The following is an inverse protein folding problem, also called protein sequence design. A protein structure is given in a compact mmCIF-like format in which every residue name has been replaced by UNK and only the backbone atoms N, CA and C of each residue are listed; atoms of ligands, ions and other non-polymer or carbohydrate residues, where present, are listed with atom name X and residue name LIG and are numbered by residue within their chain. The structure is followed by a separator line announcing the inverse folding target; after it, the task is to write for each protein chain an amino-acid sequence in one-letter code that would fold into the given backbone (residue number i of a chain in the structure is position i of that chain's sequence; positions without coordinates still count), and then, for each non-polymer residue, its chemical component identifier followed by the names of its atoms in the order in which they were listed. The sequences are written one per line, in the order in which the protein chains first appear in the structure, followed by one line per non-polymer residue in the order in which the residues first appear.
data_IF_517542250626
#
_entry.id   IF_517542250626
#
_cell.length_a   1.000
_cell.length_b   1.000
_cell.length_c   1.000
_cell.angle_alpha   90.00
_cell.angle_beta   90.00
_cell.angle_gamma   90.00
#
_symmetry.space_group_name_H-M   'P 1'
#
loop_
_entity.id
_entity.type
_entity.pdbx_description
1 polymer ?
#
# COMPACT_ATOMS: atom_id res chain seq x y z
N UNK A 1 12.79 -3.39 0.39
CA UNK A 1 13.10 -3.93 -1.06
C UNK A 1 11.44 -4.70 -1.17
N UNK A 2 10.33 -4.32 -2.60
CA UNK A 2 8.78 -4.44 -2.43
C UNK A 2 8.72 -5.72 -2.37
N UNK A 3 9.42 -6.83 -1.34
CA UNK A 3 9.65 -8.13 -1.77
C UNK A 3 8.15 -8.86 -1.23
N UNK A 4 7.51 -8.40 -1.33
CA UNK A 4 5.79 -9.34 -1.04
C UNK A 4 4.92 -9.42 -2.26
N UNK A 5 5.61 -8.59 -3.76
CA UNK A 5 5.06 -8.45 -4.45
C UNK A 5 3.63 -7.72 -4.91
N UNK A 6 2.64 -7.16 -5.51
CA UNK A 6 1.72 -6.63 -5.91
C UNK A 6 0.08 -7.32 -4.30
N UNK A 7 0.08 -5.94 -4.17
CA UNK A 7 -1.04 -6.72 -3.38
C UNK A 7 -2.49 -7.38 -2.87
N UNK A 8 -2.67 -7.44 -4.62
CA UNK A 8 -4.03 -8.13 -4.92
C UNK A 8 -3.41 -9.65 -5.16
N UNK A 9 -2.17 -10.28 -5.43
CA UNK A 9 -1.28 -11.11 -5.34
C UNK A 9 -1.06 -11.75 -3.93
N UNK A 10 -0.19 -10.72 -3.38
CA UNK A 10 -0.33 -10.76 -1.52
C UNK A 10 -1.45 -11.76 -0.94
N UNK A 11 -3.15 -11.20 -1.18
CA UNK A 11 -3.80 -11.40 -0.63
C UNK A 11 -4.33 -12.70 -1.19
N UNK A 12 -4.47 -13.10 -2.49
CA UNK A 12 -4.63 -14.29 -3.10
C UNK A 12 -3.54 -15.64 -2.60
N UNK A 13 -2.50 -15.58 -2.62
CA UNK A 13 -1.56 -16.50 -2.74
C UNK A 13 -1.49 -17.06 -1.09
N UNK A 14 -1.74 -16.34 -0.45
CA UNK A 14 -1.22 -16.91 0.75
C UNK A 14 -3.07 -16.75 2.11
N UNK A 15 -3.79 -16.69 0.66
CA UNK A 15 -5.60 -16.91 1.32
C UNK A 15 -5.53 -15.69 2.60
N UNK A 16 -4.64 -14.77 2.74
CA UNK A 16 -4.47 -13.60 3.98
C UNK A 16 -5.96 -13.33 4.14
N UNK A 17 -6.37 -13.48 5.03
CA UNK A 17 -7.46 -13.00 6.01
C UNK A 17 -6.96 -11.27 6.59
N UNK A 18 -7.19 -10.25 6.21
CA UNK A 18 -6.88 -9.19 6.60
C UNK A 18 -7.84 -8.97 7.55
N UNK A 19 -7.24 -8.46 9.27
CA UNK A 19 -8.35 -8.04 9.89
C UNK A 19 -8.83 -6.33 9.43
N UNK A 20 -9.82 -6.26 10.38
CA UNK A 20 -10.27 -4.78 9.78
C UNK A 20 -9.13 -3.54 10.25
N UNK A 21 -8.41 -3.86 11.05
CA UNK A 21 -7.33 -2.71 11.75
C UNK A 21 -6.28 -2.68 10.42
N UNK A 22 -5.76 -3.92 9.92
CA UNK A 22 -4.79 -4.16 9.06
C UNK A 22 -5.29 -3.30 7.64
N UNK A 23 -6.09 -3.38 7.33
CA UNK A 23 -7.37 -2.62 6.28
C UNK A 23 -7.46 -1.28 6.32
N UNK A 24 -7.85 -1.05 7.43
CA UNK A 24 -7.64 0.57 7.58
C UNK A 24 -6.05 0.63 7.78
N UNK A 25 -5.26 0.48 8.09
CA UNK A 25 -3.81 0.94 7.78
C UNK A 25 -3.30 0.99 6.33
N UNK A 26 -3.65 -0.06 5.88
CA UNK A 26 -3.25 -0.36 4.60
C UNK A 26 -4.00 0.76 4.06
N UNK A 27 -5.19 1.19 3.66
CA UNK A 27 -5.72 2.25 3.41
C UNK A 27 -5.28 3.37 3.24
N UNK A 28 -4.94 3.69 4.66
CA UNK A 28 -4.20 4.87 5.22
C UNK A 28 -2.98 5.32 4.16
N UNK A 29 -1.92 3.92 4.28
CA UNK A 29 -0.73 4.24 3.72
C UNK A 29 -0.94 4.40 2.12
N UNK A 30 -1.65 3.90 1.50
CA UNK A 30 -2.14 4.39 0.13
C UNK A 30 -3.14 5.62 -0.12
N UNK A 31 -3.73 6.24 0.90
CA UNK A 31 -4.54 7.71 0.99
C UNK A 31 -3.28 8.68 1.25
N UNK A 32 -2.16 8.16 1.92
CA UNK A 32 -0.86 9.11 2.04
C UNK A 32 -0.26 9.20 0.65
N UNK A 33 0.21 8.18 0.22
CA UNK A 33 1.17 7.97 -1.13
C UNK A 33 0.41 8.99 -2.18
N UNK A 34 -1.02 8.48 -2.46
CA UNK A 34 -1.90 9.63 -3.40
C UNK A 34 -1.87 10.74 -2.74
N UNK A 35 -1.82 11.49 -1.71
CA UNK A 35 -2.12 12.88 -1.72
C UNK A 35 -0.42 13.18 -1.96
N UNK A 36 0.40 12.68 -1.39
CA UNK A 36 1.76 13.01 -1.83
C UNK A 36 1.92 13.29 -3.52
N UNK A 37 1.39 12.38 -4.37
CA UNK A 37 1.63 12.72 -5.65
C UNK A 37 0.40 13.64 -5.91
N UNK A 38 -0.95 14.04 -5.87
CA UNK A 38 -1.63 14.92 -6.12
C UNK A 38 -0.88 16.19 -5.63
N UNK A 39 0.37 16.83 -4.40
CA UNK A 39 0.65 17.73 -3.75
C UNK A 39 1.73 18.14 -4.57
N UNK A 40 2.02 17.63 -5.67
CA UNK A 40 3.62 17.15 -6.11
C UNK A 40 3.06 19.01 -7.37
N UNK A 41 4.09 19.72 -7.84
CA UNK A 41 3.82 21.17 -8.79
C UNK A 41 4.60 20.13 -10.25
N UNK A 42 3.45 19.76 -11.61
CA UNK A 42 2.55 19.77 -11.20
C UNK A 42 1.79 18.75 -10.54
N UNK A 43 0.74 18.96 -10.39
CA UNK A 43 -0.16 17.88 -9.81
C UNK A 43 -0.19 16.00 -10.52
N UNK A 44 0.14 14.87 -10.27
CA UNK A 44 0.39 13.88 -10.44
C UNK A 44 -0.72 12.96 -10.46
N UNK A 45 -1.52 13.14 -11.61
CA UNK A 45 -2.92 12.04 -11.35
C UNK A 45 -1.96 10.46 -11.78
N UNK A 46 -1.99 9.55 -10.98
CA UNK A 46 -1.71 8.23 -11.20
C UNK A 46 -2.08 7.50 -12.50
N UNK A 47 -3.36 7.43 -12.45
CA UNK A 47 -3.89 6.39 -13.86
C UNK A 47 -4.06 5.48 -13.20
N UNK A 48 -3.95 4.79 -13.04
CA UNK A 48 -4.21 2.68 -12.71
C UNK A 48 -3.90 2.43 -11.35
N UNK A 49 -4.51 3.65 -10.54
CA UNK A 49 -4.83 3.31 -8.71
C UNK A 49 -5.52 1.42 -9.01
N UNK A 50 -4.89 0.52 -8.67
CA UNK A 50 -5.52 -0.70 -8.53
C UNK A 50 -4.68 -1.16 -7.51
N UNK A 51 -5.01 -2.41 -6.45
CA UNK A 51 -4.21 -3.30 -5.87
C UNK A 51 -3.60 -4.01 -6.70
N UNK A 52 -3.21 -4.26 -8.10
CA UNK A 52 -2.08 -5.45 -8.66
C UNK A 52 -1.13 -3.91 -8.90
N UNK A 53 -1.41 -2.60 -8.75
CA UNK A 53 -0.13 -1.59 -8.87
C UNK A 53 0.09 -0.80 -7.36
N UNK A 54 -0.63 -1.85 -5.98
CA UNK A 54 -0.11 -1.56 -5.30
C UNK A 54 1.49 -2.34 -4.50
N UNK A 55 1.94 -1.93 -4.05
CA UNK A 55 3.13 -3.39 -3.87
C UNK A 55 3.36 -3.31 -2.07
N UNK A 56 3.47 -4.43 -1.93
CA UNK A 56 3.84 -4.68 -0.68
C UNK A 56 4.98 -4.89 -0.21
N UNK A 57 5.68 -4.60 1.21
CA UNK A 57 6.91 -4.69 1.74
C UNK A 57 6.80 -5.03 3.50
N UNK A 58 7.69 -5.62 3.96
CA UNK A 58 7.73 -5.61 5.60
C UNK A 58 8.03 -3.66 5.69
N UNK A 59 7.06 -3.56 6.83
CA UNK A 59 7.19 -2.06 7.29
C UNK A 59 8.33 -2.21 8.55
N UNK A 60 9.03 -1.08 8.40
CA UNK A 60 10.30 -1.18 9.51
C UNK A 60 9.52 -1.33 10.42
N UNK A 61 10.03 -2.39 11.69
CA UNK A 61 9.65 -1.95 13.15
C UNK A 61 10.50 -1.25 12.87
N UNK A 62 9.79 -0.14 13.86
CA UNK A 62 10.40 1.10 14.63
C UNK A 62 10.90 0.25 15.88
N UNK A 63 12.34 -0.37 15.82
CA UNK A 63 12.87 -0.85 17.43
C UNK A 63 13.26 0.09 18.61
N UNK A 64 12.00 1.46 18.30
CA UNK A 64 12.17 2.62 19.33
C UNK A 64 10.52 2.15 20.00
N UNK A 65 9.28 1.12 19.44
CA UNK A 65 8.21 1.17 19.78
C UNK A 65 8.20 -0.41 21.07
#
# INVERSE_FOLDING_TARGET
MMEKGALDSFCRKLNYQMSVNETVDWLCQIARGMAHLHAQEPSIVHGDLAARNVLVSTHPVDASR
#
